data_IF_829511014695
#
_entry.id   IF_829511014695
#
_cell.length_a   1.000
_cell.length_b   1.000
_cell.length_c   1.000
_cell.angle_alpha   90.00
_cell.angle_beta   90.00
_cell.angle_gamma   90.00
#
_symmetry.space_group_name_H-M   'P 1'
#
loop_
_entity.id
_entity.type
_entity.pdbx_description
1 polymer ?
#
# COMPACT_ATOMS: atom_id res chain seq x y z
N UNK A 1 6.74 -16.12 -10.58
CA UNK A 1 5.87 -16.21 -11.01
C UNK A 1 5.03 -15.88 -9.83
N UNK A 2 4.24 -14.58 -10.40
CA UNK A 2 2.66 -14.26 -9.71
C UNK A 2 1.63 -14.75 -9.96
N UNK A 3 1.40 -15.58 -8.40
CA UNK A 3 -0.24 -16.13 -9.09
C UNK A 3 -1.25 -15.23 -8.20
N UNK A 4 -1.50 -14.54 -9.29
CA UNK A 4 -3.17 -13.78 -9.17
C UNK A 4 -4.21 -14.66 -8.88
N UNK A 5 -4.31 -14.95 -8.08
CA UNK A 5 -5.78 -16.45 -7.41
C UNK A 5 -7.05 -15.91 -7.64
N UNK A 6 -7.04 -14.37 -7.31
CA UNK A 6 -8.28 -13.65 -7.24
C UNK A 6 -8.74 -13.00 -8.20
N UNK A 7 -9.82 -13.23 -8.54
CA UNK A 7 -10.28 -12.51 -10.23
C UNK A 7 -10.73 -10.75 -9.43
N UNK A 8 -10.28 -10.00 -9.82
CA UNK A 8 -10.98 -8.39 -10.16
C UNK A 8 -12.51 -8.51 -9.56
N UNK A 9 -13.08 -8.96 -9.70
CA UNK A 9 -14.55 -9.62 -9.78
C UNK A 9 -14.92 -9.72 -7.93
N UNK A 10 -14.31 -10.60 -7.49
CA UNK A 10 -14.68 -11.38 -6.38
C UNK A 10 -13.82 -10.45 -5.36
N UNK A 11 -12.27 -10.12 -5.85
CA UNK A 11 -11.89 -8.67 -4.56
C UNK A 11 -13.06 -7.73 -4.35
N UNK A 12 -13.06 -7.19 -5.51
CA UNK A 12 -14.59 -6.38 -5.37
C UNK A 12 -15.30 -6.04 -4.50
N UNK A 13 -16.23 -7.31 -5.03
CA UNK A 13 -17.22 -7.76 -4.50
C UNK A 13 -16.92 -8.06 -3.09
N UNK A 14 -15.74 -8.59 -2.03
CA UNK A 14 -15.10 -8.92 -1.03
C UNK A 14 -15.11 -7.88 -0.11
N UNK A 15 -14.40 -6.67 -1.05
CA UNK A 15 -14.19 -5.79 -0.21
C UNK A 15 -15.48 -4.67 0.09
N UNK A 16 -16.30 -4.80 -0.99
CA UNK A 16 -17.55 -4.11 -0.54
C UNK A 16 -18.43 -4.91 0.65
N UNK A 17 -18.44 -5.89 0.52
CA UNK A 17 -19.52 -6.96 1.62
C UNK A 17 -18.56 -6.49 3.08
N UNK A 18 -17.01 -6.91 2.97
CA UNK A 18 -16.70 -6.70 3.67
C UNK A 18 -15.02 -5.85 3.90
N UNK A 19 -15.67 -4.25 4.27
CA UNK A 19 -14.48 -2.93 4.06
C UNK A 19 -13.43 -3.31 5.21
N UNK A 20 -12.26 -3.56 4.78
CA UNK A 20 -11.34 -3.19 5.34
C UNK A 20 -11.78 -1.81 6.65
N UNK A 21 -11.20 -2.20 8.09
CA UNK A 21 -11.09 -1.61 9.22
C UNK A 21 -10.02 -0.73 9.01
N UNK A 22 -9.62 -0.02 8.18
CA UNK A 22 -8.60 1.10 8.36
C UNK A 22 -8.57 2.24 9.15
N UNK A 23 -7.71 2.56 9.56
CA UNK A 23 -7.55 3.93 11.06
C UNK A 23 -5.99 4.22 10.46
N UNK A 24 -6.05 5.98 10.50
CA UNK A 24 -4.89 6.46 10.40
C UNK A 24 -4.20 6.13 11.66
N UNK A 25 -3.05 5.97 11.40
CA UNK A 25 -1.73 6.01 12.37
C UNK A 25 -1.36 6.93 12.91
N UNK A 26 -0.78 7.91 14.08
CA UNK A 26 -0.23 8.51 14.87
C UNK A 26 1.01 8.43 14.24
N UNK A 27 1.56 7.21 14.48
CA UNK A 27 2.52 7.20 14.57
C UNK A 27 3.53 7.28 13.37
N UNK A 28 4.91 7.92 13.22
CA UNK A 28 5.84 8.04 12.04
C UNK A 28 5.51 6.93 11.00
N UNK A 29 5.24 7.11 9.72
CA UNK A 29 5.38 6.33 8.38
C UNK A 29 6.60 5.24 9.10
N UNK A 30 7.71 6.24 8.87
CA UNK A 30 9.25 4.82 9.31
C UNK A 30 9.49 4.27 10.33
N UNK A 31 8.55 4.08 11.48
CA UNK A 31 8.45 3.45 12.56
C UNK A 31 7.92 1.96 11.92
N UNK A 32 7.23 2.09 11.00
CA UNK A 32 6.59 1.04 10.21
C UNK A 32 6.95 -0.01 9.21
N UNK A 33 7.86 1.12 8.18
CA UNK A 33 7.69 0.77 7.18
C UNK A 33 9.34 1.24 6.72
N UNK A 34 10.39 0.54 5.93
CA UNK A 34 11.43 1.23 4.43
C UNK A 34 10.99 1.65 3.47
N UNK A 35 11.30 2.87 3.39
CA UNK A 35 11.12 3.17 2.05
C UNK A 35 12.42 3.01 0.89
N UNK A 36 12.15 1.82 -0.25
CA UNK A 36 13.38 2.04 -1.34
C UNK A 36 12.45 2.47 -2.36
N UNK A 37 12.76 1.61 -3.56
CA UNK A 37 12.68 2.59 -4.85
C UNK A 37 11.20 2.93 -5.82
N UNK A 38 11.74 3.88 -6.24
CA UNK A 38 10.28 4.37 -7.09
C UNK A 38 10.13 4.35 -8.09
N UNK A 39 8.54 3.46 -8.24
CA UNK A 39 7.82 2.69 -8.63
C UNK A 39 7.07 3.15 -9.88
N UNK A 40 6.43 4.36 -9.85
CA UNK A 40 5.80 5.44 -10.31
C UNK A 40 5.93 6.72 -9.50
N UNK A 41 5.54 7.83 -10.92
CA UNK A 41 5.33 9.13 -10.48
C UNK A 41 3.95 9.31 -11.57
N UNK A 42 3.44 10.10 -10.73
CA UNK A 42 1.95 10.68 -10.73
C UNK A 42 2.08 12.29 -10.35
N UNK A 43 0.64 13.40 -11.10
CA UNK A 43 0.66 14.69 -10.90
C UNK A 43 1.12 14.91 -9.50
N UNK A 44 -0.31 14.10 -8.49
CA UNK A 44 -0.09 14.22 -7.27
C UNK A 44 0.20 13.27 -6.15
N UNK A 45 1.56 12.48 -6.73
CA UNK A 45 2.49 12.05 -5.82
C UNK A 45 3.12 11.35 -6.49
N UNK A 46 3.98 10.06 -5.71
CA UNK A 46 5.16 9.01 -5.96
C UNK A 46 5.36 7.85 -5.13
N UNK A 47 4.95 7.12 -6.20
CA UNK A 47 4.96 5.35 -5.41
C UNK A 47 6.12 4.83 -5.50
N UNK A 48 6.13 4.15 -3.79
CA UNK A 48 7.62 3.85 -3.87
C UNK A 48 7.21 2.37 -3.00
N UNK A 49 8.26 1.79 -3.45
CA UNK A 49 8.43 0.04 -2.86
C UNK A 49 8.65 0.58 -0.89
N UNK A 50 7.61 -0.48 -0.40
CA UNK A 50 7.72 0.09 1.09
C UNK A 50 7.81 -1.73 1.27
N UNK A 51 8.58 -1.91 2.75
CA UNK A 51 9.15 -3.01 3.50
C UNK A 51 8.50 -2.83 4.57
N UNK A 52 8.06 -3.43 5.40
CA UNK A 52 7.12 -3.42 6.71
C UNK A 52 8.30 -4.33 7.78
N UNK A 53 8.62 -3.04 8.42
CA UNK A 53 9.78 -3.80 8.90
C UNK A 53 9.60 -5.45 10.28
N UNK A 54 8.34 -5.48 10.44
CA UNK A 54 8.03 -6.04 11.83
C UNK A 54 7.30 -7.59 10.88
N UNK A 55 7.44 -7.29 9.30
CA UNK A 55 7.26 -9.16 8.58
C UNK A 55 7.94 -9.17 7.77
N UNK A 56 8.89 -7.96 6.94
CA UNK A 56 9.00 -8.11 5.92
C UNK A 56 8.17 -8.11 4.62
N UNK A 57 7.43 -8.09 4.95
CA UNK A 57 6.02 -7.86 3.56
C UNK A 57 5.88 -6.57 3.14
N UNK A 58 6.42 -6.68 1.54
CA UNK A 58 6.23 -5.52 0.65
C UNK A 58 5.24 -5.38 -0.27
N UNK A 59 4.93 -3.75 -0.03
CA UNK A 59 3.79 -3.17 -0.50
C UNK A 59 4.39 -1.72 -1.60
N UNK A 60 3.29 -1.05 -2.19
CA UNK A 60 3.27 0.19 -2.67
C UNK A 60 3.40 0.87 -1.64
N UNK A 61 4.02 2.16 -1.28
CA UNK A 61 3.49 3.23 -0.66
C UNK A 61 3.35 4.53 -1.87
N UNK A 62 2.29 5.06 -1.44
CA UNK A 62 2.08 6.53 -2.54
C UNK A 62 2.19 7.71 -1.88
N UNK A 63 2.99 8.16 -1.77
CA UNK A 63 3.51 9.61 -1.16
C UNK A 63 2.82 10.36 -1.55
N UNK A 64 2.07 11.39 -1.05
CA UNK A 64 1.11 12.65 -1.92
C UNK A 64 1.90 14.18 -1.76
N UNK A 65 1.71 14.84 -2.69
CA UNK A 65 2.07 16.22 -3.08
C UNK A 65 1.38 16.76 -2.40
N UNK A 66 1.69 17.10 -0.58
CA UNK A 66 0.66 17.75 0.12
C UNK A 66 0.47 19.35 -0.41
N UNK A 67 -0.40 19.75 -0.80
CA UNK A 67 -0.55 21.48 -0.58
C UNK A 67 -1.98 22.07 0.22
#
# INVERSE_FOLDING_TARGET
MLHVEESEHEYSARIREYPPRIKPSSKPFGDYYDLGDELGRGVQGVVYHAAERQSGRNYAAKIMHGH
#
